data_IF_958839643323
#
_entry.id   IF_958839643323
#
_cell.length_a   1.000
_cell.length_b   1.000
_cell.length_c   1.000
_cell.angle_alpha   90.00
_cell.angle_beta   90.00
_cell.angle_gamma   90.00
#
_symmetry.space_group_name_H-M   'P 1'
#
loop_
_entity.id
_entity.type
_entity.pdbx_description
1 polymer ?
#
# COMPACT_ATOMS: atom_id res chain seq x y z
N UNK A 1 14.90 -16.50 -45.16
CA UNK A 1 14.88 -15.66 -43.86
C UNK A 1 15.37 -14.40 -44.38
N UNK A 2 14.72 -13.50 -44.98
CA UNK A 2 14.70 -12.31 -45.10
C UNK A 2 14.98 -10.96 -44.63
N UNK A 3 15.93 -10.27 -44.89
CA UNK A 3 15.96 -9.12 -44.22
C UNK A 3 14.76 -7.65 -44.56
N UNK A 4 14.12 -7.74 -43.63
CA UNK A 4 12.75 -6.57 -44.34
C UNK A 4 12.16 -6.58 -42.33
N UNK A 5 12.61 -6.92 -41.18
CA UNK A 5 12.12 -5.95 -40.22
C UNK A 5 12.93 -5.42 -39.05
N UNK A 6 14.07 -4.76 -39.58
CA UNK A 6 14.45 -3.55 -38.59
C UNK A 6 13.32 -2.91 -38.53
N UNK A 7 12.39 -2.48 -38.04
CA UNK A 7 11.42 -1.82 -38.09
C UNK A 7 12.23 -0.74 -36.55
N UNK A 8 12.03 0.76 -37.64
CA UNK A 8 12.71 1.77 -36.65
C UNK A 8 12.44 2.23 -35.36
N UNK A 9 13.56 1.83 -34.68
CA UNK A 9 13.63 2.23 -33.37
C UNK A 9 13.75 3.87 -33.50
N UNK A 10 12.59 4.83 -33.36
CA UNK A 10 12.92 5.91 -32.72
C UNK A 10 13.66 5.97 -32.03
N UNK A 11 15.00 7.08 -31.65
CA UNK A 11 15.78 7.19 -30.56
C UNK A 11 15.10 8.21 -29.36
N UNK A 12 14.45 7.47 -28.12
CA UNK A 12 13.50 8.04 -27.87
C UNK A 12 13.46 9.22 -26.77
N UNK A 13 12.82 9.90 -25.86
CA UNK A 13 13.52 11.52 -25.30
C UNK A 13 14.30 11.58 -24.55
N UNK A 14 14.31 10.29 -24.05
CA UNK A 14 15.96 9.93 -23.41
C UNK A 14 16.85 9.91 -24.02
N UNK A 15 17.03 9.05 -24.65
CA UNK A 15 18.26 9.44 -25.90
C UNK A 15 18.72 10.58 -26.35
N UNK A 16 17.74 11.15 -26.65
CA UNK A 16 18.00 12.63 -27.47
C UNK A 16 18.45 13.40 -26.37
N UNK A 17 17.44 13.58 -24.78
CA UNK A 17 18.22 14.48 -24.01
C UNK A 17 19.53 14.05 -23.37
N UNK A 18 19.79 12.35 -23.76
CA UNK A 18 21.12 11.70 -22.98
C UNK A 18 22.71 12.41 -23.76
N UNK A 19 21.86 12.63 -25.77
CA UNK A 19 23.01 12.65 -26.18
C UNK A 19 23.55 14.29 -26.02
N UNK A 20 22.48 14.86 -25.97
CA UNK A 20 22.57 16.62 -25.90
C UNK A 20 23.58 16.87 -24.59
N UNK A 21 22.89 16.60 -23.46
CA UNK A 21 24.14 16.43 -22.42
C UNK A 21 25.08 15.52 -22.25
N UNK A 22 25.69 14.70 -23.07
CA UNK A 22 26.53 13.92 -23.12
C UNK A 22 27.68 14.07 -22.02
N UNK A 23 28.15 15.33 -21.58
CA UNK A 23 29.57 15.52 -20.91
C UNK A 23 29.00 15.15 -19.14
N UNK A 24 27.21 16.15 -19.20
CA UNK A 24 27.11 15.53 -17.38
C UNK A 24 26.90 14.15 -17.34
N UNK A 25 25.70 13.66 -17.83
CA UNK A 25 25.77 12.33 -18.49
C UNK A 25 27.06 11.86 -17.86
N UNK A 26 28.56 11.56 -18.66
CA UNK A 26 29.35 11.07 -18.92
C UNK A 26 30.38 12.06 -17.14
N UNK A 27 29.88 12.64 -16.44
CA UNK A 27 30.43 13.02 -15.29
C UNK A 27 30.00 12.12 -14.39
N UNK A 28 28.53 12.03 -14.39
CA UNK A 28 27.50 11.44 -13.59
C UNK A 28 28.08 9.72 -13.27
N UNK A 29 28.22 9.28 -14.76
CA UNK A 29 28.57 7.54 -14.80
C UNK A 29 29.89 7.52 -14.12
N UNK A 30 31.29 8.66 -14.74
CA UNK A 30 32.36 8.35 -14.36
C UNK A 30 32.30 8.58 -12.45
N UNK A 31 31.76 8.97 -12.14
CA UNK A 31 31.61 9.24 -10.37
C UNK A 31 31.38 7.76 -9.89
N UNK A 32 30.07 7.21 -10.32
CA UNK A 32 29.65 6.27 -10.24
C UNK A 32 30.64 4.97 -10.22
N UNK A 33 31.45 4.82 -11.29
CA UNK A 33 32.70 3.87 -11.85
C UNK A 33 33.24 4.73 -10.70
N UNK A 34 34.19 4.98 -10.43
CA UNK A 34 34.88 5.36 -9.29
C UNK A 34 34.45 5.47 -8.16
N UNK A 35 33.11 5.18 -7.14
CA UNK A 35 32.50 4.92 -6.38
C UNK A 35 32.63 3.12 -6.39
N UNK A 36 33.01 2.57 -7.14
CA UNK A 36 32.88 1.18 -7.68
C UNK A 36 31.98 0.60 -8.19
N UNK A 37 30.98 1.40 -8.79
CA UNK A 37 29.85 0.88 -9.75
C UNK A 37 30.04 -0.06 -10.66
N UNK A 38 30.16 -1.50 -10.94
CA UNK A 38 30.05 -2.27 -12.05
C UNK A 38 29.28 -1.38 -13.67
N UNK A 39 29.67 -1.45 -14.81
CA UNK A 39 29.61 -0.32 -15.84
C UNK A 39 28.45 -1.68 -16.22
N UNK A 40 27.93 -2.94 -16.47
CA UNK A 40 27.33 -3.60 -16.73
C UNK A 40 25.50 -3.14 -15.66
N UNK A 41 26.08 -2.77 -14.31
CA UNK A 41 24.93 -2.60 -13.80
C UNK A 41 24.73 -0.79 -14.08
N UNK A 42 25.61 -0.17 -14.43
CA UNK A 42 25.22 1.08 -14.73
C UNK A 42 24.50 1.09 -16.05
N UNK A 43 24.81 0.31 -17.15
CA UNK A 43 23.84 0.23 -18.25
C UNK A 43 22.80 -0.31 -18.25
N UNK A 44 22.63 -1.61 -17.54
CA UNK A 44 21.18 -1.68 -16.96
C UNK A 44 20.27 -1.26 -16.24
N UNK A 45 20.67 -0.33 -15.18
CA UNK A 45 20.06 1.23 -14.98
C UNK A 45 19.59 1.84 -15.71
N UNK A 46 20.04 2.39 -16.85
CA UNK A 46 20.17 3.63 -17.72
C UNK A 46 18.93 3.05 -18.69
N UNK A 47 19.38 1.35 -19.02
CA UNK A 47 18.29 0.99 -19.86
C UNK A 47 17.20 0.98 -19.22
N UNK A 48 16.41 0.78 -17.80
CA UNK A 48 15.33 0.52 -17.13
C UNK A 48 15.09 1.95 -17.35
N UNK A 49 16.18 3.01 -16.72
CA UNK A 49 15.04 4.42 -16.42
C UNK A 49 14.66 4.88 -17.79
N UNK A 50 15.10 4.93 -19.11
CA UNK A 50 15.24 5.03 -19.90
C UNK A 50 13.84 5.15 -20.96
N UNK A 51 13.58 3.39 -21.06
CA UNK A 51 12.43 3.13 -21.33
C UNK A 51 11.38 3.65 -20.44
N UNK A 52 11.47 3.96 -18.96
CA UNK A 52 10.44 4.56 -17.98
C UNK A 52 10.41 6.56 -18.45
N UNK A 53 11.81 7.12 -18.78
CA UNK A 53 11.36 8.32 -19.27
C UNK A 53 10.85 8.41 -20.61
N UNK A 54 10.92 7.76 -21.67
CA UNK A 54 10.34 7.78 -22.78
C UNK A 54 9.06 7.28 -22.85
N UNK A 55 8.16 6.10 -21.54
CA UNK A 55 7.22 6.23 -21.24
C UNK A 55 6.62 7.68 -20.81
N UNK A 56 6.95 8.31 -19.62
CA UNK A 56 6.70 9.18 -19.27
C UNK A 56 6.46 10.53 -20.31
N UNK A 57 7.76 10.87 -21.39
CA UNK A 57 7.46 11.76 -21.90
C UNK A 57 6.06 11.42 -23.20
N UNK A 58 6.21 10.65 -23.68
CA UNK A 58 4.99 9.98 -24.46
C UNK A 58 3.99 10.49 -23.99
N UNK A 59 3.52 10.00 -22.54
CA UNK A 59 2.37 10.42 -22.02
C UNK A 59 1.90 11.89 -21.89
N UNK A 60 2.87 12.97 -22.47
CA UNK A 60 2.76 13.93 -22.68
C UNK A 60 3.43 15.03 -21.72
N UNK A 61 4.00 14.48 -20.95
CA UNK A 61 5.25 15.37 -19.81
C UNK A 61 6.51 16.33 -20.89
N UNK A 62 6.07 17.82 -20.69
CA UNK A 62 6.53 19.29 -21.30
C UNK A 62 8.08 18.65 -21.26
N UNK A 63 8.62 18.82 -22.28
CA UNK A 63 10.46 18.73 -22.16
C UNK A 63 10.46 19.72 -21.48
N UNK A 64 10.66 20.78 -20.66
CA UNK A 64 10.79 21.75 -20.00
C UNK A 64 11.13 21.26 -18.22
N UNK A 65 9.76 20.02 -18.16
CA UNK A 65 9.72 18.98 -17.07
C UNK A 65 10.28 17.83 -16.91
N UNK A 66 10.48 17.19 -18.10
CA UNK A 66 10.95 15.81 -18.48
C UNK A 66 12.74 16.26 -18.03
N UNK A 67 13.21 17.41 -18.64
CA UNK A 67 14.63 17.46 -18.17
C UNK A 67 15.20 17.35 -16.42
N UNK A 68 14.77 18.50 -15.79
CA UNK A 68 15.20 18.04 -14.18
C UNK A 68 14.67 16.45 -13.55
N UNK A 69 13.49 16.27 -14.61
CA UNK A 69 13.39 14.48 -13.69
C UNK A 69 14.12 13.81 -14.36
N UNK A 70 14.68 13.79 -15.52
CA UNK A 70 15.53 12.89 -15.82
C UNK A 70 17.17 12.94 -15.62
N UNK A 71 17.64 14.23 -14.96
CA UNK A 71 18.49 14.39 -14.18
C UNK A 71 18.48 14.39 -12.71
N UNK A 72 17.29 14.16 -12.17
CA UNK A 72 17.20 13.80 -10.73
C UNK A 72 16.99 12.21 -10.54
N UNK A 73 16.43 11.63 -11.42
CA UNK A 73 16.35 9.80 -11.96
C UNK A 73 17.92 9.61 -11.87
N UNK A 74 18.72 10.11 -13.22
CA UNK A 74 20.05 9.36 -13.22
C UNK A 74 20.93 9.27 -12.08
N UNK A 75 20.64 10.66 -11.22
CA UNK A 75 21.81 10.73 -10.67
C UNK A 75 21.39 9.92 -9.22
N UNK A 76 20.28 9.73 -8.66
CA UNK A 76 19.97 8.70 -8.15
C UNK A 76 20.03 7.14 -8.41
N UNK A 77 19.21 7.22 -9.39
CA UNK A 77 19.89 5.72 -10.08
C UNK A 77 21.34 5.30 -10.03
N UNK A 78 22.38 6.29 -10.68
CA UNK A 78 23.66 6.02 -10.23
C UNK A 78 24.37 5.96 -9.03
N UNK A 79 23.88 6.79 -8.26
CA UNK A 79 24.07 6.59 -6.48
C UNK A 79 23.32 4.92 -5.81
N UNK A 80 22.14 4.52 -6.91
CA UNK A 80 22.45 3.45 -5.90
C UNK A 80 22.60 1.93 -6.44
N UNK A 81 23.24 2.13 -7.86
CA UNK A 81 24.16 1.60 -8.45
C UNK A 81 25.44 1.43 -7.83
N UNK A 82 26.04 2.08 -7.65
CA UNK A 82 26.96 2.20 -6.86
C UNK A 82 27.29 2.06 -5.27
N UNK A 83 26.10 1.96 -4.62
CA UNK A 83 25.84 1.38 -3.31
C UNK A 83 25.21 -0.02 -3.48
N UNK A 84 25.40 -0.86 -4.82
CA UNK A 84 24.74 -1.97 -4.69
C UNK A 84 23.56 -2.73 -4.12
N UNK A 85 22.37 -1.32 -4.51
CA UNK A 85 20.90 -1.20 -3.97
C UNK A 85 20.19 -1.40 -5.04
N UNK A 86 20.92 -1.54 -6.16
CA UNK A 86 19.67 -0.96 -7.54
C UNK A 86 19.13 -2.35 -7.88
N UNK A 87 17.79 -3.10 -7.19
CA UNK A 87 17.39 -3.93 -7.05
C UNK A 87 15.50 -4.15 -6.98
N UNK A 88 14.74 -4.85 -7.37
CA UNK A 88 13.43 -4.24 -6.94
C UNK A 88 12.97 -4.31 -5.99
N UNK A 89 13.24 -4.78 -5.13
CA UNK A 89 13.56 -4.58 -3.58
C UNK A 89 13.63 -3.45 -2.72
N UNK A 90 14.02 -2.43 -3.50
CA UNK A 90 14.83 -1.18 -3.19
C UNK A 90 14.20 -0.05 -2.95
N UNK A 91 13.35 0.73 -2.27
CA UNK A 91 12.54 1.73 -2.42
C UNK A 91 13.11 2.64 -2.89
N UNK A 92 14.36 3.03 -3.43
CA UNK A 92 14.52 4.32 -4.70
C UNK A 92 14.19 3.55 -5.60
N UNK A 93 14.73 2.65 -6.19
CA UNK A 93 14.30 1.35 -7.27
C UNK A 93 13.37 1.44 -7.47
N UNK A 94 12.18 0.93 -6.86
CA UNK A 94 10.78 0.95 -6.91
C UNK A 94 10.10 2.15 -7.19
N UNK A 95 10.13 3.36 -6.18
CA UNK A 95 9.87 4.45 -6.57
C UNK A 95 10.20 5.40 -7.86
N UNK A 96 11.21 4.88 -8.03
CA UNK A 96 12.13 5.88 -9.53
C UNK A 96 11.35 4.82 -10.72
N UNK A 97 10.96 3.48 -10.65
CA UNK A 97 10.48 3.00 -12.16
C UNK A 97 8.84 2.57 -11.57
N UNK A 98 8.56 2.60 -10.50
CA UNK A 98 6.97 2.38 -10.54
C UNK A 98 5.80 3.12 -10.28
N UNK A 99 6.85 4.11 -9.42
CA UNK A 99 5.53 5.57 -9.06
C UNK A 99 6.22 6.88 -9.70
N UNK A 100 7.09 7.10 -10.03
CA UNK A 100 7.31 8.24 -11.26
C UNK A 100 6.53 8.44 -12.30
N UNK A 101 6.38 6.82 -13.14
CA UNK A 101 6.04 7.14 -14.37
C UNK A 101 4.13 7.93 -13.88
N UNK A 102 3.42 7.45 -12.88
CA UNK A 102 2.25 7.89 -12.80
C UNK A 102 1.80 8.93 -12.13
N UNK A 103 3.43 9.41 -11.88
CA UNK A 103 3.21 10.84 -10.86
C UNK A 103 4.08 12.31 -11.48
N UNK A 104 4.98 11.81 -12.21
CA UNK A 104 5.25 12.73 -13.53
C UNK A 104 5.10 13.92 -13.37
N UNK A 105 3.96 14.39 -14.04
CA UNK A 105 2.90 15.61 -14.15
C UNK A 105 2.75 16.43 -12.97
N UNK A 106 2.63 15.59 -11.50
CA UNK A 106 2.54 15.90 -10.33
C UNK A 106 3.88 16.64 -9.46
N UNK A 107 5.00 16.20 -10.16
CA UNK A 107 6.54 16.29 -9.20
C UNK A 107 6.72 17.74 -9.35
N UNK A 108 6.16 18.85 -9.65
CA UNK A 108 6.60 19.66 -9.95
C UNK A 108 7.37 20.44 -10.71
N UNK A 109 7.93 21.22 -10.84
CA UNK A 109 9.39 21.84 -11.61
C UNK A 109 10.43 21.35 -11.47
N UNK A 110 10.68 21.32 -9.96
CA UNK A 110 11.62 20.51 -9.30
C UNK A 110 10.92 19.36 -8.46
N UNK A 111 11.55 17.83 -8.85
CA UNK A 111 10.89 16.97 -8.21
C UNK A 111 12.51 16.48 -7.33
N UNK A 112 13.20 17.33 -6.81
CA UNK A 112 14.12 16.30 -6.24
C UNK A 112 13.57 16.07 -4.62
N UNK A 113 12.60 17.20 -4.03
CA UNK A 113 12.38 17.53 -3.33
C UNK A 113 10.85 16.05 -3.12
N UNK A 114 10.33 16.04 -3.55
CA UNK A 114 8.72 15.00 -3.90
C UNK A 114 9.37 13.87 -3.39
N UNK A 115 10.10 13.39 -4.38
CA UNK A 115 11.28 11.96 -5.03
C UNK A 115 11.84 11.94 -3.69
N UNK A 116 12.36 12.56 -2.71
CA UNK A 116 12.64 12.14 -1.38
C UNK A 116 12.27 11.90 -0.48
N UNK A 117 10.87 12.98 -0.46
CA UNK A 117 9.63 12.23 0.12
C UNK A 117 9.25 11.13 0.25
N UNK A 118 8.87 10.60 -1.31
CA UNK A 118 8.08 9.95 -1.66
C UNK A 118 9.09 8.63 -1.35
N UNK A 119 10.71 8.23 -2.00
CA UNK A 119 11.17 7.92 -1.38
C UNK A 119 11.07 7.23 0.01
N UNK A 120 11.27 8.35 1.21
CA UNK A 120 10.72 8.36 2.70
C UNK A 120 9.66 7.71 3.19
N UNK A 121 8.38 7.86 2.48
CA UNK A 121 7.18 7.53 2.86
C UNK A 121 6.97 6.15 2.25
N UNK A 122 7.83 5.60 0.91
CA UNK A 122 7.78 4.32 0.68
C UNK A 122 8.92 3.46 1.55
N UNK A 123 9.55 3.91 1.64
CA UNK A 123 10.88 3.20 2.48
C UNK A 123 10.28 3.02 4.02
N UNK A 124 9.65 3.71 4.85
CA UNK A 124 8.82 3.72 5.94
C UNK A 124 7.58 2.77 5.84
N UNK A 125 6.85 2.74 5.07
CA UNK A 125 5.43 2.29 5.11
C UNK A 125 5.97 1.08 4.63
N UNK A 126 6.51 0.18 4.00
CA UNK A 126 7.00 -0.99 3.23
C UNK A 126 6.78 -2.14 4.29
N UNK A 127 6.00 -2.90 3.84
CA UNK A 127 5.18 -4.12 4.49
C UNK A 127 3.82 -3.22 5.53
N UNK A 128 3.70 -2.41 5.86
CA UNK A 128 2.92 -2.15 6.26
C UNK A 128 1.22 -1.25 6.03
N UNK A 129 1.69 -1.27 4.50
CA UNK A 129 0.64 -1.01 3.64
C UNK A 129 0.17 -1.91 2.72
N UNK A 130 -0.54 -1.95 2.14
CA UNK A 130 -1.28 -2.65 0.58
C UNK A 130 -0.33 -1.77 -0.47
N UNK A 131 0.78 -1.37 -0.36
CA UNK A 131 2.21 -0.62 -1.41
C UNK A 131 1.45 -0.50 -2.62
N UNK A 132 1.18 -2.04 -3.85
CA UNK A 132 0.24 -1.51 -4.82
C UNK A 132 -0.84 -0.25 -5.01
N UNK A 133 -2.20 -0.93 -3.77
CA UNK A 133 -3.19 -0.01 -3.76
C UNK A 133 -2.60 1.21 -3.63
N UNK A 134 -1.65 1.45 -2.50
CA UNK A 134 -1.26 2.92 -2.24
C UNK A 134 -0.45 3.67 -3.03
N UNK A 135 -0.05 3.14 -3.87
CA UNK A 135 0.36 3.58 -5.65
C UNK A 135 -1.08 4.22 -6.32
N UNK A 136 -1.70 3.04 -6.01
CA UNK A 136 -2.96 3.38 -7.43
C UNK A 136 -3.67 4.48 -7.00
N UNK A 137 -3.78 4.53 -5.55
CA UNK A 137 -5.12 5.93 -5.01
C UNK A 137 -4.30 7.00 -5.20
N UNK A 138 -2.85 6.97 -5.30
CA UNK A 138 -2.00 8.17 -5.75
C UNK A 138 -1.81 8.52 -6.67
N UNK A 139 -1.95 7.53 -7.58
CA UNK A 139 -1.79 7.52 -8.88
C UNK A 139 -3.40 8.34 -9.57
N UNK A 140 -4.16 7.98 -8.50
CA UNK A 140 -5.89 8.41 -9.10
C UNK A 140 -6.10 9.51 -8.45
N UNK A 141 -5.55 10.25 -7.26
CA UNK A 141 -5.54 11.17 -6.86
C UNK A 141 -4.88 12.69 -7.91
N UNK A 142 -3.78 11.96 -8.44
CA UNK A 142 -3.06 13.21 -9.29
C UNK A 142 -3.33 13.27 -10.59
N UNK A 143 -3.86 12.26 -10.68
CA UNK A 143 -4.47 12.40 -12.27
C UNK A 143 -6.33 13.40 -12.36
N UNK A 144 -6.09 14.18 -11.26
CA UNK A 144 -6.90 15.43 -11.00
C UNK A 144 -6.50 16.80 -10.50
N UNK A 145 -5.32 16.20 -10.02
CA UNK A 145 -3.92 17.31 -9.42
C UNK A 145 -3.53 18.87 -10.18
N UNK A 146 -4.04 20.08 -9.77
CA UNK A 146 -3.25 20.53 -10.76
C UNK A 146 -2.29 21.83 -10.11
N UNK A 147 -1.64 21.24 -8.68
CA UNK A 147 -0.07 21.61 -8.03
C UNK A 147 0.24 20.33 -7.50
N UNK A 148 1.66 20.42 -7.30
CA UNK A 148 2.72 19.31 -6.58
C UNK A 148 2.59 19.45 -5.46
N UNK A 149 1.90 20.37 -4.74
CA UNK A 149 1.74 20.79 -3.30
C UNK A 149 0.59 19.49 -3.00
N UNK A 150 -0.27 19.47 -3.88
CA UNK A 150 -1.31 18.10 -2.95
C UNK A 150 -0.65 16.54 -3.10
N UNK A 151 0.45 16.47 -3.64
CA UNK A 151 1.11 15.33 -3.81
C UNK A 151 1.54 14.88 -1.96
N UNK A 152 1.89 15.74 -1.14
CA UNK A 152 2.33 15.07 0.05
C UNK A 152 0.71 14.47 0.92
N UNK A 153 -0.20 15.35 0.83
CA UNK A 153 -1.28 15.16 1.26
C UNK A 153 -2.08 14.01 0.47
N UNK A 154 -2.26 14.17 -0.57
CA UNK A 154 -2.95 12.68 -1.26
C UNK A 154 -2.27 11.35 -0.38
N UNK A 155 -0.62 11.71 -1.15
CA UNK A 155 0.38 10.45 -0.34
C UNK A 155 0.13 9.77 1.35
N UNK A 156 -0.31 10.90 2.02
CA UNK A 156 -0.83 10.57 3.34
C UNK A 156 -2.18 10.19 3.78
N UNK A 157 -3.35 10.69 2.81
CA UNK A 157 -4.75 10.01 2.82
C UNK A 157 -4.70 8.56 2.19
N UNK A 158 -3.80 8.24 1.03
CA UNK A 158 -4.11 6.96 0.27
C UNK A 158 -2.86 6.38 1.17
N UNK A 159 -1.94 6.51 2.05
CA UNK A 159 -1.63 5.40 2.97
C UNK A 159 -2.49 5.42 3.86
N UNK A 160 -3.25 6.09 4.77
CA UNK A 160 -4.08 5.51 5.54
C UNK A 160 -5.07 4.56 5.14
N UNK A 161 -6.00 4.40 3.93
CA UNK A 161 -7.12 3.93 3.28
C UNK A 161 -6.34 2.53 3.09
N UNK A 162 -4.36 2.65 2.53
CA UNK A 162 -3.91 1.16 2.41
C UNK A 162 -3.81 0.37 3.57
N UNK A 163 -4.00 0.79 4.57
CA UNK A 163 -3.35 0.41 5.97
C UNK A 163 -2.27 1.03 6.83
N UNK A 164 -2.01 2.16 6.41
CA UNK A 164 -1.27 2.80 7.65
C UNK A 164 -2.43 3.87 8.44
N UNK A 165 -2.86 2.87 9.61
CA UNK A 165 -4.07 3.45 10.49
C UNK A 165 -3.17 4.45 11.69
N UNK A 166 -2.31 3.93 11.53
CA UNK A 166 -1.25 5.57 12.15
C UNK A 166 -1.21 6.53 11.67
N UNK A 167 -1.56 6.93 9.98
CA UNK A 167 -1.76 8.05 9.73
C UNK A 167 -2.78 8.32 9.39
N UNK A 168 -4.05 7.94 10.22
CA UNK A 168 -5.20 8.58 10.05
C UNK A 168 -5.36 9.64 10.59
N UNK A 169 -4.78 10.37 11.79
CA UNK A 169 -4.87 11.49 12.04
C UNK A 169 -4.20 12.78 11.01
N UNK A 170 -2.91 12.22 10.60
CA UNK A 170 -2.40 13.37 9.37
C UNK A 170 -2.95 12.70 8.41
N UNK A 171 -3.71 12.18 7.74
CA UNK A 171 -4.46 11.36 7.00
C UNK A 171 -6.04 12.84 6.55
N UNK A 172 -6.53 12.66 8.03
CA UNK A 172 -7.35 14.02 8.09
C UNK A 172 -7.11 15.13 8.04
N UNK A 173 -6.28 15.73 8.68
CA UNK A 173 -5.93 17.03 8.99
C UNK A 173 -5.27 17.32 7.63
N UNK A 174 -4.25 16.81 6.55
CA UNK A 174 -3.48 16.76 5.23
C UNK A 174 -5.46 16.85 4.37
N UNK A 175 -6.20 16.27 5.00
CA UNK A 175 -7.99 15.85 3.41
C UNK A 175 -8.34 17.37 3.46
N UNK A 176 -8.19 18.42 4.68
CA UNK A 176 -8.84 19.49 4.89
C UNK A 176 -8.30 20.24 4.04
N UNK A 177 -7.24 20.82 3.36
CA UNK A 177 -6.28 21.39 2.20
C UNK A 177 -6.54 20.80 0.78
N UNK A 178 -6.62 19.33 0.59
CA UNK A 178 -6.38 18.63 -0.88
C UNK A 178 -8.23 19.52 -1.56
N UNK A 179 -7.69 19.41 -2.70
CA UNK A 179 -9.43 19.59 -3.85
C UNK A 179 -10.12 18.42 -3.54
N UNK A 180 -11.21 19.29 -3.98
CA UNK A 180 -12.42 17.40 -3.66
C UNK A 180 -11.85 16.58 -4.53
N UNK A 181 -11.17 16.98 -6.25
CA UNK A 181 -11.12 15.67 -7.23
C UNK A 181 -9.66 15.09 -6.76
N UNK A 182 -8.67 15.78 -6.00
CA UNK A 182 -7.65 14.63 -5.00
C UNK A 182 -7.74 14.05 -4.12
N UNK A 183 -9.01 14.31 -3.23
CA UNK A 183 -9.25 14.10 -2.44
C UNK A 183 -9.93 12.49 -2.68
N UNK A 184 -11.23 12.86 -3.55
CA UNK A 184 -11.85 11.95 -3.85
C UNK A 184 -11.30 10.30 -4.53
N UNK A 185 -10.17 11.12 -5.32
CA UNK A 185 -9.04 10.36 -5.33
C UNK A 185 -8.50 9.23 -4.89
N UNK A 186 -7.50 10.18 -3.95
CA UNK A 186 -7.08 9.79 -2.98
C UNK A 186 -7.65 9.02 -1.31
N UNK A 187 -8.68 8.93 -1.47
CA UNK A 187 -9.82 7.98 -0.76
C UNK A 187 -10.18 7.28 -1.23
N UNK A 188 -10.57 7.63 -2.45
CA UNK A 188 -11.56 6.70 -3.45
C UNK A 188 -12.85 6.49 -3.52
N UNK A 189 -13.21 8.15 -3.18
CA UNK A 189 -14.62 8.52 -3.18
C UNK A 189 -15.46 8.81 -4.33
N UNK A 190 -16.28 7.90 -4.98
CA UNK A 190 -16.88 8.14 -6.23
C UNK A 190 -18.47 8.55 -6.31
N UNK A 191 -18.71 9.49 -7.15
CA UNK A 191 -19.53 10.00 -7.04
C UNK A 191 -20.62 9.13 -8.13
N UNK A 192 -21.81 8.57 -7.76
CA UNK A 192 -22.78 7.60 -8.69
C UNK A 192 -22.02 6.31 -9.09
N UNK A 193 -22.88 5.46 -8.14
CA UNK A 193 -22.52 3.82 -8.94
C UNK A 193 -22.39 2.68 -7.69
N UNK A 194 -22.34 1.75 -8.25
CA UNK A 194 -22.03 0.36 -7.02
C UNK A 194 -20.99 0.78 -7.01
N UNK A 195 -20.22 0.13 -6.26
CA UNK A 195 -18.91 -0.12 -5.01
C UNK A 195 -18.17 -1.14 -6.48
N UNK A 196 -17.48 -0.94 -7.47
CA UNK A 196 -16.98 -1.62 -8.63
C UNK A 196 -15.30 -2.63 -7.92
N UNK A 197 -15.40 -2.37 -6.55
CA UNK A 197 -13.94 -2.54 -5.50
C UNK A 197 -14.39 -2.68 -3.87
N UNK A 198 -14.25 -3.89 -3.50
CA UNK A 198 -14.69 -3.72 -1.94
C UNK A 198 -14.07 -1.68 -1.42
N UNK A 199 -13.27 -1.32 -1.97
CA UNK A 199 -12.13 0.10 -1.89
C UNK A 199 -12.96 0.87 -2.40
N UNK A 200 -13.66 1.29 -3.69
CA UNK A 200 -14.41 2.20 -4.31
C UNK A 200 -15.56 2.70 -2.70
N UNK A 201 -15.31 3.75 -2.62
CA UNK A 201 -16.55 4.03 -1.54
C UNK A 201 -17.99 4.72 -2.72
N UNK A 202 -18.86 4.61 -2.68
CA UNK A 202 -20.22 4.60 -3.83
C UNK A 202 -20.59 5.90 -2.90
N UNK A 203 -20.45 7.06 -3.06
CA UNK A 203 -21.08 8.47 -2.69
C UNK A 203 -21.89 8.80 -3.12
N UNK A 204 -23.20 9.67 -2.64
CA UNK A 204 -24.22 9.90 -3.86
C UNK A 204 -23.62 11.28 -4.95
N UNK A 205 -23.83 11.59 -5.67
CA UNK A 205 -23.45 12.79 -6.84
C UNK A 205 -23.17 13.42 -5.83
N UNK A 206 -24.03 14.01 -4.95
CA UNK A 206 -23.30 15.69 -4.73
C UNK A 206 -23.29 15.70 -2.96
N UNK A 207 -22.68 14.47 -2.57
CA UNK A 207 -21.78 14.64 -1.10
C UNK A 207 -20.74 14.92 -1.23
N UNK A 208 -20.43 15.33 -0.46
CA UNK A 208 -19.22 16.04 0.08
C UNK A 208 -18.21 15.19 0.71
N UNK A 209 -17.01 15.26 -0.23
CA UNK A 209 -15.71 13.97 0.38
C UNK A 209 -15.33 14.24 2.14
N UNK A 210 -15.66 15.68 2.37
CA UNK A 210 -14.95 15.89 3.73
C UNK A 210 -16.12 15.83 4.70
N UNK A 211 -17.70 16.01 4.45
CA UNK A 211 -18.30 15.25 5.37
C UNK A 211 -18.31 13.57 5.82
N UNK A 212 -17.89 12.93 4.67
CA UNK A 212 -17.56 11.56 4.26
C UNK A 212 -16.54 11.15 5.32
N UNK A 213 -15.31 11.97 5.09
CA UNK A 213 -14.30 11.98 6.15
C UNK A 213 -14.50 12.44 7.56
N UNK A 214 -15.33 13.50 8.16
CA UNK A 214 -16.12 13.84 8.95
C UNK A 214 -16.68 12.74 9.76
N UNK A 215 -17.83 12.23 8.96
CA UNK A 215 -18.19 11.09 9.52
C UNK A 215 -17.52 9.79 9.86
N UNK A 216 -16.79 9.68 8.86
CA UNK A 216 -15.54 8.64 9.25
C UNK A 216 -14.67 8.87 10.63
N UNK A 217 -14.51 9.96 10.83
CA UNK A 217 -13.66 11.04 11.93
C UNK A 217 -14.70 10.26 13.44
N UNK A 218 -16.27 10.59 12.98
CA UNK A 218 -16.88 10.29 14.18
C UNK A 218 -17.02 8.76 14.54
N UNK A 219 -17.18 8.11 13.33
CA UNK A 219 -17.52 6.62 13.49
C UNK A 219 -16.06 6.24 12.21
N UNK A 220 -15.12 5.87 12.64
CA UNK A 220 -13.85 4.95 12.66
C UNK A 220 -14.53 3.80 11.26
N UNK A 221 -14.95 3.37 11.92
CA UNK A 221 -15.27 1.89 11.29
C UNK A 221 -16.42 2.06 9.78
N UNK A 222 -17.44 3.57 10.27
CA UNK A 222 -17.84 3.87 9.06
C UNK A 222 -17.22 4.14 8.13
N UNK A 223 -17.64 3.69 7.02
CA UNK A 223 -17.63 4.18 5.47
C UNK A 223 -17.95 3.85 4.26
N UNK A 224 -18.70 4.98 3.55
CA UNK A 224 -19.60 4.86 1.81
C UNK A 224 -19.82 3.55 1.61
N UNK A 225 -21.50 2.47 1.80
CA UNK A 225 -21.17 1.40 1.16
C UNK A 225 -20.48 0.58 2.31
N UNK A 226 -19.99 0.38 3.35
CA UNK A 226 -20.01 -0.64 4.54
C UNK A 226 -21.04 -0.43 5.16
N UNK A 227 -21.83 -1.46 5.82
CA UNK A 227 -22.80 -1.45 6.48
C UNK A 227 -22.72 -2.91 7.86
N UNK A 228 -23.35 -2.00 9.29
CA UNK A 228 -23.53 -2.97 10.03
C UNK A 228 -22.54 -2.94 11.51
N UNK A 229 -23.66 -3.59 12.71
CA UNK A 229 -22.59 -3.50 14.07
C UNK A 229 -21.99 -4.76 14.38
N UNK A 230 -21.07 -5.19 15.41
CA UNK A 230 -20.40 -6.16 15.87
C UNK A 230 -19.20 -7.35 14.74
N UNK A 231 -18.22 -6.78 14.29
CA UNK A 231 -17.60 -7.95 13.10
C UNK A 231 -16.17 -7.59 13.64
N UNK A 232 -15.32 -9.15 14.47
CA UNK A 232 -14.21 -9.21 14.93
C UNK A 232 -13.51 -9.20 13.72
N UNK A 233 -12.73 -8.39 13.40
CA UNK A 233 -11.44 -8.63 12.21
C UNK A 233 -11.44 -7.92 11.12
N UNK A 234 -12.02 -6.81 10.69
CA UNK A 234 -11.99 -6.15 9.73
C UNK A 234 -10.29 -6.14 9.00
N UNK A 235 -10.48 -6.15 7.95
CA UNK A 235 -9.32 -5.65 6.78
C UNK A 235 -8.79 -4.57 7.06
N UNK A 236 -7.32 -4.16 7.09
CA UNK A 236 -6.70 -2.53 7.66
C UNK A 236 -6.96 -1.67 6.77
N UNK A 237 -7.58 -1.58 5.77
CA UNK A 237 -7.81 -0.52 5.10
C UNK A 237 -9.48 -0.05 5.59
N UNK A 238 -10.05 -1.15 6.48
CA UNK A 238 -11.72 -0.66 6.58
C UNK A 238 -12.00 -0.42 8.16
N UNK A 239 -10.47 -0.70 9.37
CA UNK A 239 -10.56 -0.19 10.69
C UNK A 239 -9.77 -1.72 11.54
N UNK A 240 -9.85 -2.96 10.42
CA UNK A 240 -9.61 -3.79 11.31
C UNK A 240 -7.97 -4.79 11.43
N UNK A 241 -8.05 -5.41 12.55
CA UNK A 241 -6.82 -6.26 13.32
C UNK A 241 -6.04 -7.06 12.14
N UNK A 242 -6.87 -6.88 10.51
CA UNK A 242 -5.83 -8.26 10.18
C UNK A 242 -5.30 -7.66 8.26
N UNK A 243 -4.52 -8.36 8.33
CA UNK A 243 -3.83 -7.66 6.73
C UNK A 243 -4.22 -9.35 5.82
N UNK A 244 -4.05 -10.01 6.41
CA UNK A 244 -5.02 -11.93 5.89
C UNK A 244 -6.02 -12.05 6.14
N UNK A 245 -6.74 -13.25 5.81
CA UNK A 245 -7.55 -13.72 6.36
C UNK A 245 -7.42 -14.84 7.78
N UNK A 246 -8.14 -14.41 8.72
CA UNK A 246 -7.99 -15.28 10.11
C UNK A 246 -9.25 -16.32 9.71
N UNK A 247 -8.27 -17.77 10.03
CA UNK A 247 -8.48 -19.19 10.25
C UNK A 247 -9.71 -19.55 11.71
N UNK A 248 -10.91 -19.58 11.75
CA UNK A 248 -10.94 -19.95 13.34
C UNK A 248 -10.89 -21.68 13.43
N UNK A 249 -10.30 -21.78 14.49
CA UNK A 249 -9.84 -22.96 15.44
C UNK A 249 -10.28 -23.42 16.07
N UNK A 250 -11.42 -22.97 16.69
CA UNK A 250 -12.26 -23.56 18.01
C UNK A 250 -12.51 -22.43 18.25
N UNK A 251 -13.55 -22.72 19.89
CA UNK A 251 -13.56 -21.64 20.78
C UNK A 251 -15.11 -22.04 21.62
N UNK A 252 -15.08 -21.22 23.05
CA UNK A 252 -16.03 -21.97 23.88
C UNK A 252 -17.18 -20.79 23.96
N UNK A 253 -17.61 -19.68 22.88
CA UNK A 253 -19.25 -18.84 22.74
C UNK A 253 -18.70 -17.60 23.47
N UNK A 254 -17.58 -17.50 24.46
CA UNK A 254 -16.73 -16.27 24.64
C UNK A 254 -15.58 -16.02 24.57
N UNK A 255 -14.67 -16.88 23.48
CA UNK A 255 -13.56 -16.65 23.27
C UNK A 255 -13.41 -17.68 21.83
N UNK A 256 -12.56 -17.63 21.24
CA UNK A 256 -12.58 -18.02 20.03
C UNK A 256 -10.49 -18.27 19.43
N UNK A 257 -10.30 -19.15 18.91
CA UNK A 257 -8.82 -19.31 18.77
C UNK A 257 -8.59 -19.24 16.79
N UNK A 258 -8.38 -18.45 16.20
CA UNK A 258 -7.68 -18.18 14.66
C UNK A 258 -6.47 -17.92 14.82
N UNK A 259 -6.34 -18.11 13.30
CA UNK A 259 -4.84 -17.82 13.05
C UNK A 259 -4.80 -17.19 11.40
N UNK A 260 -3.91 -16.80 11.36
CA UNK A 260 -3.67 -16.05 9.68
C UNK A 260 -2.57 -16.50 9.09
N UNK A 261 -1.93 -16.50 8.04
CA UNK A 261 -1.00 -16.99 7.38
C UNK A 261 -0.02 -16.22 7.89
N UNK A 262 1.57 -15.75 8.07
CA UNK A 262 2.30 -15.26 8.46
C UNK A 262 2.60 -14.56 7.11
N UNK A 263 2.29 -13.41 6.86
CA UNK A 263 2.85 -12.31 5.64
C UNK A 263 4.19 -11.68 7.01
N UNK A 264 5.31 -11.31 5.91
CA UNK A 264 6.54 -10.56 6.13
C UNK A 264 6.05 -9.07 6.95
N UNK A 265 4.95 -8.92 7.52
CA UNK A 265 4.96 -7.56 7.90
C UNK A 265 4.01 -8.12 9.17
N UNK A 266 3.73 -9.07 9.40
CA UNK A 266 2.75 -9.42 10.80
C UNK A 266 3.28 -9.26 11.72
N UNK A 267 4.44 -9.57 12.20
CA UNK A 267 5.43 -9.09 13.10
C UNK A 267 5.22 -10.63 14.19
N UNK A 268 5.98 -11.05 14.65
CA UNK A 268 6.18 -12.45 15.96
C UNK A 268 4.58 -12.85 16.79
N UNK A 269 4.70 -14.11 17.00
CA UNK A 269 3.67 -15.13 17.44
C UNK A 269 3.03 -14.32 19.05
N UNK A 270 1.74 -13.51 19.33
CA UNK A 270 1.88 -13.16 20.73
C UNK A 270 1.85 -11.53 21.34
N UNK A 271 1.95 -11.08 19.82
CA UNK A 271 2.02 -9.63 20.13
C UNK A 271 1.51 -8.65 19.30
N UNK A 272 0.38 -7.79 19.61
CA UNK A 272 -0.35 -6.60 18.81
C UNK A 272 0.42 -5.81 17.91
N UNK A 273 1.75 -5.74 17.63
CA UNK A 273 2.76 -5.14 16.40
C UNK A 273 3.27 -6.03 15.66
N UNK A 274 3.03 -6.65 14.55
CA UNK A 274 3.51 -5.48 13.54
C UNK A 274 4.72 -5.31 12.70
N UNK A 275 5.43 -6.17 12.11
CA UNK A 275 6.59 -5.47 11.45
C UNK A 275 7.13 -6.13 10.24
N UNK A 276 7.72 -5.09 9.05
CA UNK A 276 8.24 -6.03 8.20
C UNK A 276 9.51 -6.87 7.99
N UNK A 277 10.10 -7.32 8.90
CA UNK A 277 11.45 -7.83 9.22
C UNK A 277 11.49 -9.08 9.49
N UNK A 278 11.45 -10.39 9.08
CA UNK A 278 11.65 -11.75 8.42
C UNK A 278 11.83 -11.82 7.52
N UNK A 279 13.31 -12.63 7.27
CA UNK A 279 13.52 -13.65 5.98
C UNK A 279 12.78 -14.44 5.84
N UNK A 280 12.07 -14.55 4.60
CA UNK A 280 10.87 -15.51 4.20
C UNK A 280 11.14 -16.58 5.19
N UNK A 281 12.13 -17.24 5.30
CA UNK A 281 13.15 -18.71 5.96
C UNK A 281 12.63 -18.99 6.92
N UNK A 282 12.61 -17.49 7.99
CA UNK A 282 12.88 -18.09 9.76
C UNK A 282 10.93 -17.75 10.19
N UNK A 283 10.26 -17.55 9.19
CA UNK A 283 8.66 -17.16 9.87
C UNK A 283 7.90 -18.36 10.03
N UNK A 284 7.04 -18.68 10.99
CA UNK A 284 6.69 -19.53 11.32
C UNK A 284 5.33 -19.34 10.63
N UNK A 285 4.55 -20.61 9.82
CA UNK A 285 3.63 -20.83 8.19
C UNK A 285 2.36 -20.04 8.98
N UNK A 286 2.78 -20.30 9.86
CA UNK A 286 1.02 -19.52 10.84
C UNK A 286 1.23 -18.72 12.24
N UNK A 287 0.34 -17.20 12.45
CA UNK A 287 0.26 -16.34 13.31
C UNK A 287 -1.28 -16.65 14.05
N UNK A 288 -0.77 -17.12 15.42
CA UNK A 288 -2.43 -17.41 16.15
C UNK A 288 -3.06 -16.05 16.72
N UNK A 289 -4.02 -16.09 17.17
CA UNK A 289 -4.96 -14.71 17.29
C UNK A 289 -5.99 -15.74 18.37
N UNK A 290 -6.46 -15.23 19.89
CA UNK A 290 -7.50 -15.33 20.49
C UNK A 290 -8.31 -13.98 20.33
N UNK A 291 -9.77 -14.63 19.71
CA UNK A 291 -10.76 -13.36 19.38
C UNK A 291 -11.90 -13.89 21.09
N UNK A 292 -11.90 -13.03 21.45
CA UNK A 292 -13.07 -12.57 22.22
C UNK A 292 -14.27 -11.75 21.99
N UNK A 293 -15.15 -11.81 22.60
CA UNK A 293 -16.30 -11.16 22.55
C UNK A 293 -17.50 -11.23 23.96
N UNK A 294 -18.19 -10.38 24.09
CA UNK A 294 -18.75 -9.96 25.87
C UNK A 294 -20.17 -9.31 25.25
N UNK A 295 -20.81 -8.52 26.15
CA UNK A 295 -21.77 -7.54 25.93
C UNK A 295 -21.33 -6.58 25.71
N UNK A 296 -20.18 -5.83 25.72
CA UNK A 296 -19.83 -4.91 25.58
C UNK A 296 -18.87 -4.72 24.47
N UNK A 297 -18.51 -5.27 23.65
CA UNK A 297 -17.60 -5.80 22.51
C UNK A 297 -17.08 -6.95 22.25
N UNK A 298 -15.62 -6.92 21.33
CA UNK A 298 -15.42 -7.61 20.58
C UNK A 298 -14.11 -7.57 20.19
N UNK A 299 -12.57 -8.22 20.47
CA UNK A 299 -11.11 -8.32 20.95
C UNK A 299 -10.68 -9.51 19.36
N UNK A 300 -9.80 -9.16 19.42
CA UNK A 300 -8.90 -10.14 18.35
C UNK A 300 -7.48 -9.71 18.97
N UNK A 301 -6.95 -10.80 19.92
CA UNK A 301 -5.50 -10.50 20.58
C UNK A 301 -4.70 -11.52 19.61
N UNK A 302 -3.24 -11.70 19.61
CA UNK A 302 -2.28 -12.31 18.78
C UNK A 302 -1.65 -13.36 20.06
N UNK A 303 -1.29 -14.74 19.67
CA UNK A 303 -1.04 -15.56 20.68
C UNK A 303 -0.07 -16.51 19.92
N UNK A 304 0.93 -17.07 21.07
CA UNK A 304 1.66 -17.69 20.60
C UNK A 304 0.99 -19.45 19.86
N UNK A 305 1.65 -20.05 19.40
CA UNK A 305 1.26 -21.45 18.90
C UNK A 305 1.06 -22.16 20.45
N UNK A 306 0.30 -23.01 20.13
CA UNK A 306 -0.26 -23.76 21.46
C UNK A 306 0.94 -25.18 21.50
N UNK A 307 1.53 -25.66 22.41
CA UNK A 307 2.36 -26.05 23.21
C UNK A 307 1.91 -27.53 22.51
N UNK A 308 0.96 -27.98 22.01
CA UNK A 308 0.70 -29.25 21.84
C UNK A 308 -0.27 -29.41 20.51
N UNK A 309 -0.09 -28.51 19.75
CA UNK A 309 -0.61 -28.49 18.64
C UNK A 309 -1.50 -26.86 18.17
N UNK A 310 -2.25 -27.26 16.90
CA UNK A 310 -3.08 -25.39 16.17
C UNK A 310 -3.83 -25.18 17.39
N UNK A 311 -4.33 -25.45 18.44
CA UNK A 311 -5.35 -25.07 19.02
C UNK A 311 -5.52 -25.51 20.73
N UNK A 312 -5.36 -24.41 21.78
CA UNK A 312 -5.59 -24.87 22.96
C UNK A 312 -6.44 -25.68 23.55
N UNK A 313 -6.81 -26.42 24.81
CA UNK A 313 -7.61 -27.51 25.13
C UNK A 313 -8.96 -26.96 25.41
N UNK A 314 -9.04 -25.74 25.60
CA UNK A 314 -10.59 -24.92 25.43
C UNK A 314 -11.20 -24.62 24.09
N UNK A 315 -10.40 -24.75 23.43
CA UNK A 315 -11.08 -24.20 21.80
C UNK A 315 -11.35 -25.92 21.41
N UNK A 316 -11.53 -26.55 21.94
CA UNK A 316 -12.07 -27.91 21.52
C UNK A 316 -13.40 -27.14 20.31
N UNK A 317 -13.93 -28.62 19.19
CA UNK A 317 -15.21 -28.07 18.76
C UNK A 317 -16.38 -28.68 19.90
N UNK A 318 -17.05 -27.66 20.58
CA UNK A 318 -18.36 -28.27 21.07
C UNK A 318 -18.97 -29.43 20.54
N UNK A 319 -18.97 -30.23 21.51
CA UNK A 319 -19.89 -31.60 21.31
C UNK A 319 -21.51 -31.07 20.96
N UNK A 320 -21.78 -31.41 20.25
CA UNK A 320 -23.16 -31.68 20.02
C UNK A 320 -23.99 -31.69 21.20
N UNK A 321 -24.93 -31.12 21.89
CA UNK A 321 -25.11 -30.96 23.35
C UNK A 321 -26.49 -30.09 22.95
N UNK A 322 -27.31 -30.68 24.03
CA UNK A 322 -28.97 -30.10 23.52
C UNK A 322 -29.15 -28.25 24.54
N UNK A 323 -29.68 -27.49 23.41
CA UNK A 323 -29.88 -26.37 23.50
C UNK A 323 -30.57 -25.56 24.70
N UNK A 324 -30.00 -24.79 25.58
CA UNK A 324 -30.80 -23.98 27.22
C UNK A 324 -30.65 -22.58 26.02
N UNK A 325 -31.76 -21.97 26.95
CA UNK A 325 -32.07 -20.81 26.59
C UNK A 325 -31.16 -19.78 27.60
N UNK A 326 -29.99 -19.51 27.34
CA UNK A 326 -28.91 -18.45 27.56
C UNK A 326 -28.67 -17.67 26.40
N UNK A 327 -28.35 -16.81 26.38
CA UNK A 327 -28.66 -15.43 24.88
C UNK A 327 -27.25 -16.07 24.09
N UNK A 328 -27.10 -17.01 22.94
CA UNK A 328 -25.91 -17.88 22.65
C UNK A 328 -25.51 -17.48 21.99
N UNK A 329 -24.13 -17.03 21.94
CA UNK A 329 -23.21 -15.86 21.11
C UNK A 329 -22.45 -17.14 20.42
N UNK A 330 -22.73 -17.03 19.05
CA UNK A 330 -21.39 -17.74 17.68
C UNK A 330 -20.78 -16.98 16.99
N UNK A 331 -19.49 -17.34 17.22
CA UNK A 331 -18.75 -16.76 16.34
C UNK A 331 -18.50 -17.53 14.94
N UNK A 332 -18.46 -17.50 13.74
CA UNK A 332 -18.78 -18.03 12.61
C UNK A 332 -17.40 -17.30 11.80
N UNK A 333 -16.64 -17.81 11.73
CA UNK A 333 -15.53 -17.70 10.45
C UNK A 333 -15.85 -18.34 9.40
N UNK A 334 -16.34 -17.56 8.45
CA UNK A 334 -16.91 -17.99 7.05
C UNK A 334 -15.83 -18.05 6.16
N UNK A 335 -15.55 -18.94 5.43
CA UNK A 335 -14.56 -18.87 4.22
C UNK A 335 -14.77 -17.80 3.66
N UNK A 336 -13.45 -16.69 3.28
CA UNK A 336 -13.45 -15.75 2.55
C UNK A 336 -13.40 -14.22 3.44
N UNK A 337 -13.83 -14.43 4.78
CA UNK A 337 -14.09 -13.07 5.31
C UNK A 337 -12.86 -12.52 6.29
N UNK A 338 -12.64 -11.58 5.75
CA UNK A 338 -11.71 -10.75 6.71
C UNK A 338 -11.59 -9.96 7.82
N UNK A 339 -12.69 -10.83 8.32
CA UNK A 339 -13.67 -10.36 9.86
C UNK A 339 -14.15 -12.14 10.40
N UNK A 340 -14.62 -12.19 11.47
CA UNK A 340 -15.01 -12.82 12.00
C UNK A 340 -17.04 -12.48 12.70
N UNK A 341 -18.04 -13.13 12.15
CA UNK A 341 -19.35 -12.81 12.55
C UNK A 341 -19.55 -13.52 14.19
N UNK A 342 -19.96 -12.61 14.41
CA UNK A 342 -20.49 -12.60 16.32
C UNK A 342 -22.25 -12.10 16.31
N UNK A 343 -23.24 -13.37 16.34
CA UNK A 343 -24.30 -13.56 16.62
C UNK A 343 -24.79 -13.67 17.79
N UNK A 344 -25.74 -13.21 18.35
CA UNK A 344 -26.71 -13.81 19.43
C UNK A 344 -27.79 -14.36 19.29
N UNK A 345 -27.94 -15.19 19.73
CA UNK A 345 -29.41 -16.25 19.88
C UNK A 345 -30.40 -15.83 21.06
#
# INVERSE_FOLDING_TARGET
MTATDVAAQPGGAWRTWAVGRRSHVGDVLARAQAAGAPRADLHRALQRIGVMLDGVATAGLPAGRLDPLAEEVLARAAARVSARRWHPHDPTTTVLLDWVPRLAPALGPDPAAALSDLITAVTRLRGTVDAVRWRDLVGAAMAGATEATHLRGAVTVAAWRCGAVQWRSAALGAAADLPESVLGGAARLRPGGAAGSPWDAPVAADADPWDVLARNAQDPWWWPGLTGPWRIGGFRGFGGPWVRIPELLGGDGLRWWVRTESAPNDGAAGTDDIEPAHSQADLPPYRYWEVRADIHGSRAVPRPAPAGGDRPAWAAPSPSGPAGPSSTVTVQAHEHSYYLHVARR
#
